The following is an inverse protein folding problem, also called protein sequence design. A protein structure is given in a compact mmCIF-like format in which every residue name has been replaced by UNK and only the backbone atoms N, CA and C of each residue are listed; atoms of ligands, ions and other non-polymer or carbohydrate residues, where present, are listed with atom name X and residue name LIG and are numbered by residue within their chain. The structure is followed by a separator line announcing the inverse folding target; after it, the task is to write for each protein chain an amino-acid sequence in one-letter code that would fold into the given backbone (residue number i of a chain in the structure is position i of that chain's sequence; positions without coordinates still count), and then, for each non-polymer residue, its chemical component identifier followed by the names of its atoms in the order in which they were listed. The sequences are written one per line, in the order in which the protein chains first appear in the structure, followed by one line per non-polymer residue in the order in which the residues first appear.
data_IF_523706202219
#
_entry.id   IF_523706202219
#
_cell.length_a   1.000
_cell.length_b   1.000
_cell.length_c   1.000
_cell.angle_alpha   90.00
_cell.angle_beta   90.00
_cell.angle_gamma   90.00
#
_symmetry.space_group_name_H-M   'P 1'
#
loop_
_entity.id
_entity.type
_entity.pdbx_description
1 polymer ?
#
# COMPACT_ATOMS: atom_id res chain seq x y z
N UNK A 1 -25.48 29.83 -25.53
CA UNK A 1 -26.25 28.66 -25.34
C UNK A 1 -26.11 27.57 -24.15
N UNK A 2 -26.50 27.61 -23.00
CA UNK A 2 -26.56 26.97 -21.92
C UNK A 2 -27.10 25.94 -21.95
N UNK A 3 -25.94 24.85 -22.18
CA UNK A 3 -26.88 23.32 -21.50
C UNK A 3 -26.59 23.25 -20.17
N UNK A 4 -28.24 22.67 -20.08
CA UNK A 4 -28.52 22.20 -18.45
C UNK A 4 -27.81 20.85 -18.84
N UNK A 5 -27.14 20.21 -18.05
CA UNK A 5 -27.02 18.55 -17.95
C UNK A 5 -28.00 18.49 -16.74
N UNK A 6 -29.12 17.48 -17.26
CA UNK A 6 -29.87 17.39 -15.91
C UNK A 6 -29.07 15.46 -15.83
N UNK A 7 -28.41 15.44 -14.64
CA UNK A 7 -27.99 14.43 -14.04
C UNK A 7 -29.45 13.67 -13.69
N UNK A 8 -29.18 12.07 -13.63
CA UNK A 8 -29.99 11.37 -13.73
C UNK A 8 -30.66 11.29 -12.31
N UNK A 9 -31.61 12.04 -11.53
CA UNK A 9 -32.45 11.68 -10.34
C UNK A 9 -32.27 10.44 -9.64
N UNK A 10 -31.84 10.76 -8.57
CA UNK A 10 -31.40 10.07 -7.07
C UNK A 10 -32.67 8.92 -7.15
N UNK A 11 -33.02 8.10 -7.91
CA UNK A 11 -33.55 7.39 -7.28
C UNK A 11 -33.69 6.59 -6.48
N UNK A 12 -34.56 6.25 -5.44
CA UNK A 12 -34.29 6.15 -3.83
C UNK A 12 -33.66 3.92 -3.81
N UNK A 13 -32.31 4.45 -3.68
CA UNK A 13 -31.50 3.36 -3.61
C UNK A 13 -31.85 2.44 -2.47
N UNK A 14 -32.16 2.80 -1.46
CA UNK A 14 -32.54 3.00 -0.12
C UNK A 14 -33.53 2.10 0.04
N UNK A 15 -34.54 1.83 -0.97
CA UNK A 15 -35.75 0.84 -1.04
C UNK A 15 -35.48 -0.62 -2.15
N UNK A 16 -34.45 -0.55 -2.42
CA UNK A 16 -34.30 -2.17 -2.94
C UNK A 16 -32.90 -2.85 -2.14
N UNK A 17 -32.67 -2.24 -1.27
CA UNK A 17 -31.68 -3.30 -0.14
C UNK A 17 -32.97 -3.53 1.43
N UNK A 18 -34.27 -2.90 1.62
CA UNK A 18 -35.34 -3.69 2.19
C UNK A 18 -35.68 -4.33 1.92
N UNK A 19 -35.97 -4.92 0.48
CA UNK A 19 -36.77 -6.49 0.02
C UNK A 19 -35.95 -7.59 -0.64
N UNK A 20 -34.04 -7.25 -0.43
CA UNK A 20 -33.37 -8.51 0.19
C UNK A 20 -34.00 -9.69 1.42
N UNK A 21 -34.84 -10.50 1.13
CA UNK A 21 -35.26 -11.53 2.22
C UNK A 21 -33.42 -11.66 2.62
N UNK A 22 -33.43 -11.92 4.00
CA UNK A 22 -32.21 -12.10 4.72
C UNK A 22 -31.89 -13.92 4.07
N UNK A 23 -30.50 -14.11 3.85
CA UNK A 23 -30.40 -15.62 4.00
C UNK A 23 -30.68 -16.13 4.39
N UNK A 24 -31.13 -17.26 4.17
CA UNK A 24 -31.73 -18.30 5.12
C UNK A 24 -31.30 -19.79 5.35
N UNK A 25 -29.93 -19.48 4.71
CA UNK A 25 -29.00 -20.80 4.81
C UNK A 25 -27.73 -20.06 4.10
N UNK A 26 -26.62 -20.86 4.55
CA UNK A 26 -24.90 -20.61 4.49
C UNK A 26 -24.88 -20.63 2.90
N UNK A 27 -25.69 -21.50 2.15
CA UNK A 27 -25.29 -21.60 0.92
C UNK A 27 -26.16 -20.45 -0.02
N UNK A 28 -27.06 -19.71 0.31
CA UNK A 28 -27.26 -18.50 -0.43
C UNK A 28 -26.52 -17.57 -0.14
N UNK A 29 -25.26 -17.67 0.38
CA UNK A 29 -24.06 -16.72 0.77
C UNK A 29 -23.10 -16.80 -0.29
N UNK A 30 -22.75 -18.23 -1.19
CA UNK A 30 -21.70 -18.82 -1.38
C UNK A 30 -22.11 -18.52 -2.85
N UNK A 31 -22.05 -17.93 -3.91
CA UNK A 31 -21.96 -18.07 -5.42
C UNK A 31 -21.08 -18.69 -5.99
N UNK A 32 -21.68 -19.43 -6.52
CA UNK A 32 -20.64 -20.36 -7.24
C UNK A 32 -20.25 -19.86 -8.52
N UNK A 33 -19.02 -20.25 -8.49
CA UNK A 33 -17.57 -19.77 -9.68
C UNK A 33 -17.23 -18.57 -8.86
N UNK A 34 -17.32 -18.20 -7.60
CA UNK A 34 -16.72 -17.57 -6.48
C UNK A 34 -15.60 -18.16 -6.36
N UNK A 35 -14.09 -17.61 -6.27
CA UNK A 35 -12.61 -18.63 -6.25
C UNK A 35 -12.72 -19.01 -4.36
N UNK A 36 -13.30 -18.09 -4.15
CA UNK A 36 -13.30 -17.62 -2.31
C UNK A 36 -14.13 -17.94 -2.10
N UNK A 37 -15.51 -18.22 -2.57
CA UNK A 37 -16.69 -18.69 -2.09
C UNK A 37 -16.40 -20.86 -1.93
N UNK A 38 -15.71 -20.94 -2.93
CA UNK A 38 -15.46 -22.60 -3.47
C UNK A 38 -14.36 -22.76 -2.19
N UNK A 39 -13.28 -22.14 -1.94
CA UNK A 39 -12.36 -22.70 -1.14
C UNK A 39 -12.92 -22.70 0.49
N UNK A 40 -14.22 -21.68 0.88
CA UNK A 40 -14.89 -21.94 2.11
C UNK A 40 -15.84 -22.96 2.31
N UNK A 41 -16.05 -23.07 1.31
CA UNK A 41 -17.51 -24.68 1.09
C UNK A 41 -17.37 -25.18 2.06
N UNK A 42 -16.19 -25.84 2.13
CA UNK A 42 -16.27 -26.81 3.14
C UNK A 42 -16.34 -26.53 4.56
N UNK A 43 -15.80 -25.52 5.05
CA UNK A 43 -15.71 -25.40 6.16
C UNK A 43 -16.75 -24.11 6.74
N UNK A 44 -17.64 -24.08 5.88
CA UNK A 44 -19.17 -23.02 6.39
C UNK A 44 -20.43 -23.99 6.34
N UNK A 45 -20.43 -25.20 5.19
CA UNK A 45 -21.24 -25.99 5.17
C UNK A 45 -21.23 -26.81 6.19
N UNK A 46 -22.47 -27.05 6.80
CA UNK A 46 -22.26 -28.50 7.80
C UNK A 46 -21.82 -28.53 9.03
N UNK A 47 -21.74 -26.65 9.56
CA UNK A 47 -21.74 -25.89 10.86
C UNK A 47 -22.63 -26.64 11.92
N UNK A 48 -22.13 -26.51 13.23
CA UNK A 48 -22.84 -26.37 14.54
C UNK A 48 -23.91 -25.40 14.44
N UNK A 49 -24.95 -25.30 15.01
CA UNK A 49 -26.08 -24.13 15.06
C UNK A 49 -25.44 -22.80 15.45
N UNK A 50 -24.43 -23.00 16.54
CA UNK A 50 -24.20 -21.69 16.64
C UNK A 50 -23.35 -20.72 15.65
N UNK A 51 -21.78 -21.75 15.27
CA UNK A 51 -20.87 -21.11 13.88
C UNK A 51 -21.79 -21.20 12.58
N UNK A 52 -22.93 -21.50 12.48
CA UNK A 52 -24.42 -21.25 11.44
C UNK A 52 -24.82 -19.49 11.51
N UNK A 53 -25.03 -19.82 12.71
CA UNK A 53 -25.39 -18.65 13.19
C UNK A 53 -24.77 -16.95 12.76
N UNK A 54 -23.22 -18.09 13.33
CA UNK A 54 -22.10 -16.33 13.18
C UNK A 54 -21.81 -16.08 11.88
N UNK A 55 -22.03 -17.67 10.62
CA UNK A 55 -22.16 -16.94 9.28
C UNK A 55 -22.87 -16.16 8.77
N UNK A 56 -23.99 -16.88 9.38
CA UNK A 56 -25.49 -16.18 8.94
C UNK A 56 -25.15 -14.34 8.78
N UNK A 57 -24.42 -14.23 10.25
CA UNK A 57 -24.74 -12.91 11.11
C UNK A 57 -23.58 -11.92 10.05
N UNK A 58 -22.47 -12.93 10.05
CA UNK A 58 -21.73 -12.15 8.92
C UNK A 58 -21.63 -11.85 8.01
N UNK A 59 -22.79 -12.55 6.88
CA UNK A 59 -23.22 -11.85 5.38
C UNK A 59 -24.44 -10.97 5.70
N UNK A 60 -24.78 -10.63 6.92
CA UNK A 60 -25.30 -9.29 6.70
C UNK A 60 -24.89 -8.00 7.03
N UNK A 61 -23.81 -7.89 6.37
CA UNK A 61 -22.58 -6.84 6.69
C UNK A 61 -23.14 -5.40 5.23
N UNK A 62 -24.28 -5.93 5.15
CA UNK A 62 -24.74 -4.85 3.92
C UNK A 62 -24.92 -3.52 3.82
N UNK A 63 -24.17 -3.07 5.28
CA UNK A 63 -24.40 -1.65 5.96
C UNK A 63 -23.44 -0.54 5.40
N UNK A 64 -22.40 -1.00 4.62
CA UNK A 64 -21.34 -0.52 3.99
C UNK A 64 -21.51 0.33 2.86
N UNK A 65 -22.64 0.55 2.60
CA UNK A 65 -23.02 1.61 1.47
C UNK A 65 -22.76 3.00 1.28
N UNK A 66 -22.47 3.58 2.75
CA UNK A 66 -22.32 5.01 2.80
C UNK A 66 -21.28 5.70 2.96
N UNK A 67 -20.22 4.74 2.34
CA UNK A 67 -18.44 5.34 2.16
C UNK A 67 -17.88 5.43 3.15
N UNK A 68 -18.57 5.48 4.44
CA UNK A 68 -18.05 5.82 6.03
C UNK A 68 -17.51 4.62 6.57
N UNK A 69 -17.76 3.52 6.16
CA UNK A 69 -16.96 1.93 7.11
C UNK A 69 -17.68 2.04 8.39
N UNK A 70 -18.91 2.50 8.48
CA UNK A 70 -19.53 2.54 9.72
C UNK A 70 -20.11 0.79 10.08
N UNK A 71 -19.57 0.22 11.18
CA UNK A 71 -20.27 -0.76 11.31
C UNK A 71 -21.04 -0.42 12.29
N UNK A 72 -22.32 -1.18 12.49
CA UNK A 72 -23.21 -0.77 13.39
C UNK A 72 -23.35 -1.40 14.80
N UNK A 73 -23.54 -0.47 15.50
CA UNK A 73 -23.07 -1.18 17.31
C UNK A 73 -23.81 -2.56 17.79
N UNK A 74 -25.00 -2.16 17.14
CA UNK A 74 -25.71 -3.88 17.51
C UNK A 74 -24.79 -4.61 16.73
N UNK A 75 -24.69 -5.01 15.66
CA UNK A 75 -23.79 -5.83 14.58
C UNK A 75 -22.44 -6.42 15.31
N UNK A 76 -21.79 -5.05 16.16
CA UNK A 76 -20.60 -5.42 16.40
C UNK A 76 -20.87 -5.95 17.95
N UNK A 77 -21.73 -5.56 18.88
CA UNK A 77 -22.55 -6.58 19.82
C UNK A 77 -22.58 -7.82 19.81
N UNK A 78 -23.25 -8.45 18.57
CA UNK A 78 -23.44 -9.91 18.05
C UNK A 78 -22.55 -10.05 17.63
N UNK A 79 -21.97 -9.79 16.28
CA UNK A 79 -20.61 -10.69 16.20
C UNK A 79 -19.55 -10.87 17.23
N UNK A 80 -19.22 -9.88 18.44
CA UNK A 80 -18.49 -10.22 19.85
C UNK A 80 -19.11 -11.96 20.64
N UNK A 81 -20.19 -11.72 20.82
CA UNK A 81 -20.82 -12.85 21.53
C UNK A 81 -20.97 -13.84 20.71
N UNK A 82 -21.77 -14.28 19.12
CA UNK A 82 -21.21 -15.20 18.51
C UNK A 82 -19.77 -15.96 18.21
N UNK A 83 -18.99 -15.05 18.63
CA UNK A 83 -17.46 -15.16 18.29
C UNK A 83 -17.23 -16.21 19.77
N UNK A 84 -17.84 -16.37 20.71
CA UNK A 84 -17.40 -17.07 21.83
C UNK A 84 -18.04 -18.49 21.86
N UNK A 85 -18.24 -18.93 20.69
CA UNK A 85 -19.30 -20.10 20.22
C UNK A 85 -17.21 -21.40 19.67
N UNK A 86 -17.51 -22.41 20.51
CA UNK A 86 -16.33 -23.35 19.88
C UNK A 86 -16.07 -23.21 18.89
N UNK A 87 -14.83 -22.79 18.19
CA UNK A 87 -14.24 -22.80 17.13
C UNK A 87 -14.86 -21.53 16.07
N UNK A 88 -15.57 -20.63 16.40
CA UNK A 88 -15.86 -19.58 15.97
C UNK A 88 -14.45 -18.11 15.58
N UNK A 89 -13.25 -18.89 16.37
CA UNK A 89 -12.77 -18.02 16.04
C UNK A 89 -11.72 -18.61 15.26
N UNK A 90 -11.06 -19.61 14.89
CA UNK A 90 -11.05 -20.58 14.10
C UNK A 90 -11.38 -20.61 12.71
N UNK A 91 -12.66 -20.30 12.69
CA UNK A 91 -13.30 -19.95 11.57
C UNK A 91 -13.11 -18.73 10.68
N UNK A 92 -13.28 -18.13 11.69
CA UNK A 92 -12.36 -16.40 11.07
C UNK A 92 -10.59 -16.47 10.92
N UNK A 93 -10.35 -17.24 11.23
CA UNK A 93 -8.72 -17.19 10.85
C UNK A 93 -8.66 -18.05 9.52
N UNK A 94 -9.81 -18.86 9.22
CA UNK A 94 -9.58 -19.55 7.98
C UNK A 94 -10.12 -19.18 6.81
N UNK A 95 -11.39 -18.27 7.02
CA UNK A 95 -11.87 -17.96 6.10
C UNK A 95 -11.15 -16.61 5.81
N UNK A 96 -10.09 -16.08 6.67
CA UNK A 96 -9.28 -14.83 5.99
C UNK A 96 -8.01 -15.04 5.83
N UNK A 97 -7.69 -16.40 5.63
CA UNK A 97 -6.63 -17.39 5.27
C UNK A 97 -6.81 -17.63 3.51
N UNK A 98 -8.15 -18.05 3.91
CA UNK A 98 -8.68 -18.84 2.39
C UNK A 98 -8.86 -17.43 1.50
N UNK A 99 -9.09 -16.17 1.97
CA UNK A 99 -8.82 -14.66 1.18
C UNK A 99 -7.65 -14.55 1.02
N UNK A 100 -6.11 -14.54 1.50
CA UNK A 100 -5.37 -14.14 1.53
C UNK A 100 -4.89 -15.24 0.30
N UNK A 101 -4.99 -16.70 0.78
CA UNK A 101 -4.65 -17.77 -0.56
C UNK A 101 -5.06 -17.15 -1.68
N UNK A 102 -6.28 -17.28 -2.26
CA UNK A 102 -6.94 -16.72 -3.23
C UNK A 102 -6.05 -15.63 -4.16
N UNK A 103 -6.48 -14.96 -5.26
CA UNK A 103 -6.18 -13.61 -5.76
C UNK A 103 -8.01 -12.57 -5.32
N UNK A 104 -8.09 -11.41 -6.30
CA UNK A 104 -9.08 -11.09 -6.14
C UNK A 104 -10.34 -11.81 -6.06
N UNK A 105 -11.22 -10.90 -4.98
CA UNK A 105 -12.48 -11.44 -4.58
C UNK A 105 -13.55 -11.65 -5.70
N UNK A 106 -13.07 -10.82 -6.49
CA UNK A 106 -13.90 -10.67 -7.98
C UNK A 106 -13.26 -11.75 -8.89
N UNK A 107 -11.34 -12.58 -8.84
CA UNK A 107 -11.75 -13.89 -9.89
C UNK A 107 -12.46 -14.95 -9.99
N UNK A 108 -12.92 -14.90 -10.96
CA UNK A 108 -13.91 -15.85 -11.44
C UNK A 108 -12.91 -16.78 -11.79
N UNK A 109 -13.36 -18.28 -12.20
CA UNK A 109 -12.45 -19.34 -12.47
C UNK A 109 -13.12 -20.32 -13.57
N UNK A 110 -14.61 -19.33 -14.30
CA UNK A 110 -14.96 -19.68 -15.65
C UNK A 110 -14.26 -18.94 -16.60
N UNK A 111 -13.39 -19.63 -17.40
CA UNK A 111 -12.73 -18.81 -18.47
C UNK A 111 -13.65 -18.34 -19.51
N UNK A 112 -14.94 -18.56 -19.58
CA UNK A 112 -15.54 -18.41 -20.50
C UNK A 112 -17.00 -16.98 -20.19
N UNK A 113 -16.83 -16.62 -19.05
CA UNK A 113 -17.02 -15.41 -18.39
C UNK A 113 -16.80 -13.94 -19.08
N UNK A 114 -18.44 -13.30 -19.71
CA UNK A 114 -18.08 -11.98 -20.45
C UNK A 114 -17.92 -11.11 -19.53
N UNK A 115 -17.75 -9.59 -20.06
CA UNK A 115 -17.20 -8.79 -19.07
C UNK A 115 -18.32 -8.23 -18.72
N UNK A 116 -19.50 -8.73 -18.98
CA UNK A 116 -20.89 -8.00 -18.72
C UNK A 116 -21.46 -8.95 -17.37
N UNK A 117 -21.37 -10.06 -17.61
CA UNK A 117 -21.55 -10.85 -16.44
C UNK A 117 -20.48 -10.68 -15.62
N UNK A 118 -19.29 -10.52 -15.65
CA UNK A 118 -17.96 -10.41 -14.36
C UNK A 118 -18.48 -8.54 -13.93
N UNK A 119 -19.29 -7.73 -15.03
CA UNK A 119 -19.44 -6.80 -14.12
C UNK A 119 -20.92 -6.55 -13.16
N UNK A 120 -22.01 -7.35 -13.68
CA UNK A 120 -23.16 -7.65 -12.66
C UNK A 120 -22.52 -8.38 -11.65
N UNK A 121 -21.37 -9.51 -11.39
CA UNK A 121 -21.24 -10.55 -10.20
C UNK A 121 -20.12 -9.16 -9.51
N UNK A 122 -19.85 -8.01 -10.29
CA UNK A 122 -19.68 -6.72 -8.98
C UNK A 122 -20.48 -6.17 -8.10
N UNK A 123 -21.75 -6.36 -8.58
CA UNK A 123 -22.66 -5.71 -7.81
C UNK A 123 -23.57 -6.45 -6.26
N UNK A 124 -23.30 -5.82 -5.30
CA UNK A 124 -23.51 -6.31 -4.15
C UNK A 124 -23.70 -7.78 -4.12
N UNK A 125 -22.84 -8.20 -3.80
CA UNK A 125 -22.71 -9.60 -3.98
C UNK A 125 -22.47 -10.27 -2.03
N UNK A 126 -23.59 -11.70 -2.28
CA UNK A 126 -23.81 -11.87 -0.86
C UNK A 126 -22.42 -12.51 -0.14
N UNK A 127 -21.22 -12.91 -1.53
CA UNK A 127 -19.93 -13.53 -0.93
C UNK A 127 -19.45 -12.61 -0.68
N UNK A 128 -19.30 -10.49 -1.04
CA UNK A 128 -18.89 -9.86 -0.62
C UNK A 128 -19.20 -9.05 0.73
N UNK A 129 -20.60 -9.48 1.18
CA UNK A 129 -20.73 -8.81 2.23
C UNK A 129 -20.18 -9.85 3.50
N UNK A 130 -20.63 -11.40 3.12
CA UNK A 130 -19.75 -12.16 3.79
C UNK A 130 -18.55 -11.83 4.05
N UNK A 131 -17.65 -11.63 3.23
CA UNK A 131 -16.09 -11.69 3.18
C UNK A 131 -15.74 -10.23 3.90
N UNK A 132 -16.70 -9.14 3.75
CA UNK A 132 -16.54 -7.98 4.73
C UNK A 132 -16.96 -8.71 6.52
N UNK A 133 -17.65 -9.29 6.36
CA UNK A 133 -17.77 -10.22 7.76
C UNK A 133 -17.03 -10.41 7.97
N UNK A 134 -16.50 -11.30 7.94
CA UNK A 134 -14.94 -12.32 8.35
C UNK A 134 -14.05 -10.82 8.59
N UNK A 135 -13.82 -10.02 7.74
CA UNK A 135 -13.03 -9.24 8.14
C UNK A 135 -12.88 -8.48 9.04
N UNK A 136 -14.27 -7.86 9.31
CA UNK A 136 -14.18 -7.01 10.49
C UNK A 136 -14.17 -7.40 11.63
N UNK A 137 -15.06 -9.22 11.72
CA UNK A 137 -15.06 -9.99 12.93
C UNK A 137 -13.37 -10.61 12.94
N UNK A 138 -12.38 -10.30 12.21
CA UNK A 138 -11.14 -10.70 12.67
C UNK A 138 -10.54 -9.37 13.53
N UNK A 139 -10.87 -8.04 13.10
CA UNK A 139 -10.63 -7.48 14.52
C UNK A 139 -10.90 -7.37 15.93
N UNK A 140 -11.77 -8.64 16.29
CA UNK A 140 -12.06 -8.72 17.33
C UNK A 140 -11.38 -9.82 18.14
N UNK A 141 -10.77 -10.42 17.43
CA UNK A 141 -9.53 -11.53 17.90
C UNK A 141 -8.72 -11.10 18.93
N UNK A 142 -8.37 -10.02 18.78
CA UNK A 142 -6.62 -9.60 19.56
C UNK A 142 -6.61 -9.90 20.69
N UNK A 143 -8.37 -10.03 21.56
CA UNK A 143 -7.82 -10.19 23.24
C UNK A 143 -8.13 -11.88 23.25
N UNK A 144 -7.98 -12.61 22.59
CA UNK A 144 -8.10 -13.88 22.95
C UNK A 144 -7.11 -14.87 22.10
N UNK A 145 -6.29 -13.88 20.79
CA UNK A 145 -5.19 -14.73 20.06
C UNK A 145 -3.58 -15.10 20.89
N UNK A 146 -3.06 -15.43 20.84
CA UNK A 146 -1.27 -15.63 20.77
C UNK A 146 -1.06 -14.72 19.89
N UNK A 147 0.22 -14.02 20.32
CA UNK A 147 1.16 -13.26 19.64
C UNK A 147 1.37 -14.05 18.06
N UNK A 148 1.65 -15.30 17.86
CA UNK A 148 1.90 -15.97 16.65
C UNK A 148 0.58 -16.18 16.03
N UNK A 149 -0.66 -16.50 16.02
CA UNK A 149 -1.42 -16.66 16.00
C UNK A 149 -2.59 -14.81 15.15
N UNK A 150 -1.90 -13.99 16.34
CA UNK A 150 -2.37 -12.45 15.59
C UNK A 150 -1.34 -12.08 14.43
N UNK A 151 0.20 -12.53 14.77
CA UNK A 151 1.14 -12.16 13.62
C UNK A 151 0.78 -13.18 12.04
N UNK A 152 -0.11 -14.31 12.29
CA UNK A 152 -0.57 -14.90 11.28
C UNK A 152 -1.62 -14.24 10.97
N UNK A 153 -2.24 -13.73 11.51
CA UNK A 153 -3.53 -13.56 11.12
C UNK A 153 -3.22 -11.84 10.31
N UNK A 154 -2.32 -11.53 10.71
CA UNK A 154 -2.01 -9.42 10.16
C UNK A 154 -1.49 -9.67 9.09
N UNK A 155 -0.31 -10.88 8.84
CA UNK A 155 -0.21 -11.31 7.00
C UNK A 155 -1.03 -11.46 6.38
N UNK A 156 -1.88 -12.26 6.93
CA UNK A 156 -3.10 -12.69 5.86
C UNK A 156 -4.25 -11.52 5.68
N UNK A 157 -4.49 -10.83 6.37
CA UNK A 157 -4.94 -9.33 6.14
C UNK A 157 -4.11 -8.08 5.42
N UNK A 158 -3.08 -8.31 5.67
CA UNK A 158 -1.96 -7.53 4.60
C UNK A 158 -2.05 -8.18 3.15
N UNK A 159 -2.19 -9.54 3.33
CA UNK A 159 -2.54 -10.11 1.95
C UNK A 159 -3.28 -10.18 1.40
N UNK A 160 -4.72 -9.99 1.89
CA UNK A 160 -5.94 -9.79 1.33
C UNK A 160 -6.35 -8.28 0.84
N UNK A 161 -5.63 -7.01 1.61
CA UNK A 161 -5.12 -5.86 0.86
C UNK A 161 -4.68 -5.83 -0.36
N UNK A 162 -2.97 -6.42 -0.51
CA UNK A 162 -2.67 -6.31 -1.49
C UNK A 162 -3.35 -7.01 -2.85
N UNK A 163 -4.24 -8.36 -2.71
CA UNK A 163 -4.94 -8.46 -3.80
C UNK A 163 -5.94 -8.19 -4.34
N UNK A 164 -6.97 -6.98 -3.14
CA UNK A 164 -8.09 -6.41 -3.42
C UNK A 164 -7.72 -4.35 -3.97
N UNK A 165 -7.13 -3.90 -3.36
CA UNK A 165 -6.53 -2.72 -3.49
C UNK A 165 -6.03 -2.21 -4.48
N UNK A 166 -5.17 -3.47 -5.46
CA UNK A 166 -3.89 -2.90 -6.54
C UNK A 166 -4.93 -3.28 -7.89
N UNK A 167 -4.80 -2.55 -9.00
CA UNK A 167 -5.52 -2.70 -9.98
C UNK A 167 -4.63 -3.38 -10.92
N UNK A 168 -4.12 -4.57 -10.94
CA UNK A 168 -3.27 -4.75 -11.32
C UNK A 168 -3.07 -4.87 -13.68
N UNK A 169 -4.51 -4.94 -13.97
CA UNK A 169 -4.79 -4.78 -15.14
C UNK A 169 -6.19 -4.14 -15.40
N UNK A 170 -6.54 -2.47 -16.30
CA UNK A 170 -7.11 -2.41 -15.73
C UNK A 170 -8.72 -2.49 -16.16
N UNK A 171 -8.80 -3.90 -15.81
CA UNK A 171 -10.24 -4.06 -16.03
C UNK A 171 -10.80 -5.15 -14.32
N UNK A 172 -9.75 -4.98 -13.78
CA UNK A 172 -10.46 -5.46 -12.70
C UNK A 172 -11.06 -4.35 -11.63
N UNK A 173 -12.27 -4.26 -11.20
CA UNK A 173 -12.40 -3.24 -10.07
C UNK A 173 -12.04 -3.78 -9.05
N UNK A 174 -11.67 -2.90 -8.23
CA UNK A 174 -10.78 -2.47 -6.82
C UNK A 174 -11.95 -2.88 -6.05
N UNK A 175 -12.13 -3.93 -4.93
CA UNK A 175 -12.31 -3.46 -4.13
C UNK A 175 -12.80 -2.93 -2.91
N UNK A 176 -12.86 -1.61 -2.74
CA UNK A 176 -12.81 -0.52 -1.51
C UNK A 176 -13.48 -1.03 -0.46
N UNK A 177 -14.57 -1.80 -1.02
CA UNK A 177 -15.42 -2.22 0.71
C UNK A 177 -14.36 -3.09 1.37
N UNK A 178 -14.11 -4.30 0.82
CA UNK A 178 -13.50 -5.32 1.54
C UNK A 178 -12.22 -4.94 1.96
N UNK A 179 -11.60 -4.06 1.32
CA UNK A 179 -10.03 -3.27 1.97
C UNK A 179 -10.12 -2.23 2.69
N UNK A 180 -11.55 -1.38 2.89
CA UNK A 180 -12.30 -0.57 3.66
C UNK A 180 -12.38 -1.46 5.49
N UNK A 181 -13.26 -2.78 4.78
CA UNK A 181 -13.25 -3.33 6.42
C UNK A 181 -12.14 -4.13 6.68
N UNK A 182 -10.88 -4.70 5.85
CA UNK A 182 -9.49 -4.97 6.39
C UNK A 182 -8.61 -4.22 7.59
N UNK A 183 -8.88 -2.79 7.02
CA UNK A 183 -8.04 -0.96 7.51
C UNK A 183 -8.57 -1.06 8.94
N UNK A 184 -10.43 -1.47 9.32
CA UNK A 184 -10.90 -1.25 10.15
C UNK A 184 -10.23 -2.55 11.43
N UNK A 185 -10.11 -3.91 11.04
CA UNK A 185 -10.01 -4.48 11.59
C UNK A 185 -7.97 -4.66 11.93
N UNK A 186 -7.60 -3.87 11.12
CA UNK A 186 -5.76 -3.59 11.35
C UNK A 186 -5.77 -2.86 12.25
N UNK A 187 -6.34 -2.04 12.16
CA UNK A 187 -7.18 -0.95 13.30
C UNK A 187 -7.30 -1.64 14.59
N UNK A 188 -8.40 -2.05 14.89
CA UNK A 188 -9.01 -2.60 15.83
C UNK A 188 -8.15 -3.59 16.19
N UNK A 189 -6.92 -4.79 15.52
CA UNK A 189 -5.96 -5.37 16.24
C UNK A 189 -4.79 -4.53 16.66
N UNK A 190 -4.66 -3.49 16.50
CA UNK A 190 -3.79 -2.26 16.41
C UNK A 190 -2.13 -2.20 15.73
N UNK A 191 -2.39 -3.14 14.90
CA UNK A 191 -1.33 -3.29 14.14
C UNK A 191 -0.54 -2.29 13.06
N UNK A 192 -0.23 -1.58 13.79
CA UNK A 192 0.90 -0.15 13.29
C UNK A 192 1.20 -0.28 12.06
N UNK A 193 2.51 -1.20 12.23
CA UNK A 193 3.44 -1.44 11.23
C UNK A 193 2.77 -2.13 9.67
N UNK A 194 1.67 -2.85 9.88
CA UNK A 194 0.94 -3.20 8.89
C UNK A 194 0.19 -1.71 8.06
N UNK A 195 -0.10 -1.41 9.34
CA UNK A 195 -1.16 0.16 8.74
C UNK A 195 0.14 0.98 7.99
N UNK A 196 0.80 1.35 8.26
CA UNK A 196 1.76 2.13 8.22
C UNK A 196 2.72 1.36 6.17
N UNK A 197 3.05 0.49 6.59
CA UNK A 197 3.27 -0.56 5.07
C UNK A 197 2.26 -0.41 3.96
N UNK A 198 0.56 -0.22 4.23
CA UNK A 198 -0.39 0.08 3.38
C UNK A 198 -0.20 0.80 3.11
N UNK A 199 -0.56 2.24 4.13
CA UNK A 199 -0.25 3.63 3.71
C UNK A 199 0.91 4.18 2.63
N UNK A 200 2.04 3.67 2.60
CA UNK A 200 2.81 3.79 1.84
C UNK A 200 2.54 2.99 0.27
N UNK A 201 2.11 1.54 0.36
CA UNK A 201 1.75 1.17 -0.78
C UNK A 201 -0.07 1.18 -1.52
N UNK A 202 -0.93 1.50 -0.33
CA UNK A 202 -1.70 2.07 -1.41
C UNK A 202 -2.19 3.62 -2.17
N UNK A 203 -2.27 3.84 -3.32
CA UNK A 203 -2.28 4.73 -4.05
C UNK A 203 -3.09 5.50 -3.67
N UNK A 204 -2.84 6.95 -3.26
CA UNK A 204 -3.10 8.21 -3.06
C UNK A 204 -4.24 8.60 -4.02
N UNK A 205 -4.64 9.32 -2.85
CA UNK A 205 -6.25 9.48 -3.96
C UNK A 205 -7.41 8.48 -4.32
N UNK A 206 -7.28 7.59 -4.09
CA UNK A 206 -8.57 6.69 -4.12
C UNK A 206 -8.61 6.54 -2.46
N UNK A 207 -10.37 6.39 -2.64
CA UNK A 207 -11.09 6.57 -1.48
C UNK A 207 -10.52 5.37 -0.55
N UNK A 208 -10.26 4.35 -0.82
CA UNK A 208 -9.61 3.38 0.32
C UNK A 208 -8.47 4.01 1.09
N UNK A 209 -8.12 5.00 0.05
CA UNK A 209 -6.55 5.92 0.98
C UNK A 209 -7.17 6.58 1.66
N UNK A 210 -7.84 7.54 1.79
CA UNK A 210 -8.23 8.55 2.95
C UNK A 210 -9.13 8.04 3.77
N UNK A 211 -9.88 6.42 3.87
CA UNK A 211 -10.03 5.49 5.20
C UNK A 211 -8.80 4.92 5.99
N UNK A 212 -7.93 4.56 5.20
CA UNK A 212 -6.61 3.92 5.76
C UNK A 212 -6.35 5.64 6.51
N UNK A 213 -5.73 5.90 5.83
CA UNK A 213 -4.81 7.70 6.37
C UNK A 213 -5.68 7.76 8.04
N UNK A 214 -7.21 7.93 7.90
CA UNK A 214 -8.11 7.73 9.17
C UNK A 214 -8.14 7.01 10.14
N UNK A 215 -7.67 5.25 9.76
CA UNK A 215 -7.43 4.48 10.65
C UNK A 215 -6.04 4.47 11.08
N UNK A 216 -4.93 5.15 10.43
CA UNK A 216 -3.50 5.47 10.66
C UNK A 216 -3.77 5.96 11.72
N UNK A 217 -4.32 7.49 11.31
CA UNK A 217 -4.07 9.00 12.43
C UNK A 217 -5.03 8.03 14.10
N UNK A 218 -6.05 7.50 13.98
CA UNK A 218 -6.79 6.65 15.45
C UNK A 218 -6.06 6.22 15.86
N UNK A 219 -5.08 5.19 14.66
CA UNK A 219 -4.73 4.02 15.77
C UNK A 219 -3.59 4.30 16.25
N UNK A 220 -2.61 5.45 15.78
CA UNK A 220 -1.44 6.08 16.12
C UNK A 220 -1.96 6.74 17.45
N UNK A 221 -3.21 7.91 17.45
CA UNK A 221 -3.27 8.62 18.20
C UNK A 221 -3.85 7.55 19.89
N UNK A 222 -4.34 6.33 19.55
CA UNK A 222 -4.39 4.88 20.62
C UNK A 222 -3.23 4.79 20.92
N UNK A 223 -2.11 4.67 20.39
CA UNK A 223 -0.93 3.72 20.81
C UNK A 223 -0.25 4.95 21.44
N UNK A 224 -0.84 6.41 21.64
CA UNK A 224 0.47 7.18 21.66
C UNK A 224 1.47 7.72 21.07
N UNK A 225 1.43 6.92 19.71
CA UNK A 225 2.13 7.46 17.94
C UNK A 225 2.68 8.66 18.25
N UNK A 226 3.87 9.67 18.32
CA UNK A 226 4.04 10.69 18.18
C UNK A 226 3.36 11.63 16.35
N UNK A 227 3.28 12.86 16.30
CA UNK A 227 2.42 12.96 14.92
C UNK A 227 4.17 13.12 13.79
N UNK A 228 5.03 13.13 14.17
CA UNK A 228 6.35 13.46 13.56
C UNK A 228 7.21 12.33 12.84
N UNK A 229 6.69 10.78 14.02
CA UNK A 229 7.06 9.46 13.76
C UNK A 229 6.37 8.85 12.87
N UNK A 230 4.59 9.40 12.89
CA UNK A 230 3.66 9.43 12.12
C UNK A 230 3.81 9.57 10.58
N UNK A 231 4.41 11.19 10.69
CA UNK A 231 4.76 11.51 9.61
C UNK A 231 5.99 10.86 8.45
N UNK A 232 7.03 10.56 9.16
CA UNK A 232 7.71 9.71 8.77
C UNK A 232 7.78 8.25 7.76
N UNK A 233 7.02 7.67 8.76
CA UNK A 233 6.81 6.22 8.76
C UNK A 233 5.49 5.80 7.64
N UNK A 234 4.77 7.24 7.30
CA UNK A 234 3.93 7.22 6.15
C UNK A 234 4.25 7.89 4.93
N UNK A 235 5.28 7.95 4.41
CA UNK A 235 5.96 8.72 3.51
C UNK A 235 5.28 7.35 2.16
N UNK A 236 4.69 7.78 0.92
CA UNK A 236 4.11 6.84 0.14
C UNK A 236 5.66 6.34 -0.68
N UNK A 237 5.44 5.54 -0.99
CA UNK A 237 6.42 4.88 -2.07
C UNK A 237 6.02 5.12 -3.34
N UNK A 238 5.36 5.58 -3.91
CA UNK A 238 4.54 5.52 -5.28
C UNK A 238 4.90 4.59 -6.19
N UNK A 239 5.10 2.82 -5.49
CA UNK A 239 4.87 2.06 -6.30
C UNK A 239 6.53 1.75 -6.91
N UNK A 240 7.29 2.70 -6.35
CA UNK A 240 8.99 2.53 -6.40
C UNK A 240 9.42 1.23 -5.55
N UNK A 241 9.92 0.31 -6.34
CA UNK A 241 10.93 -0.08 -6.01
C UNK A 241 12.16 -0.31 -4.96
N UNK A 242 12.78 -1.07 -4.41
CA UNK A 242 13.83 -0.59 -3.64
C UNK A 242 15.09 -0.14 -4.43
N UNK A 243 15.23 -0.55 -5.65
CA UNK A 243 15.96 -0.30 -6.98
C UNK A 243 15.35 1.28 -7.13
N UNK A 244 14.54 1.71 -6.95
CA UNK A 244 13.69 3.19 -7.45
C UNK A 244 13.09 3.57 -8.43
N UNK A 245 13.03 2.09 -9.22
CA UNK A 245 11.91 1.49 -10.05
C UNK A 245 10.83 1.36 -10.18
N UNK A 246 9.71 1.87 -10.83
CA UNK A 246 8.59 1.35 -10.86
C UNK A 246 8.09 0.67 -12.81
N UNK A 247 8.00 -0.89 -12.62
CA UNK A 247 7.42 -1.44 -13.91
C UNK A 247 5.79 -1.30 -14.09
N UNK A 248 5.37 -0.75 -15.20
CA UNK A 248 3.76 -0.82 -15.30
C UNK A 248 3.51 -1.60 -17.05
N UNK A 249 3.38 -3.14 -16.69
CA UNK A 249 3.04 -3.57 -17.41
C UNK A 249 1.85 -3.26 -18.38
N UNK A 250 1.38 -3.11 -19.70
CA UNK A 250 0.00 -3.02 -20.31
C UNK A 250 0.08 -4.04 -20.86
N UNK A 251 -1.64 -4.83 -21.33
CA UNK A 251 -1.48 -5.56 -22.36
C UNK A 251 -2.47 -5.09 -22.95
N UNK A 252 -2.38 -4.77 -24.86
CA UNK A 252 -3.66 -4.40 -25.44
C UNK A 252 -4.36 -6.12 -25.40
N UNK A 253 -5.54 -5.89 -25.22
CA UNK A 253 -6.83 -5.89 -25.61
C UNK A 253 -7.50 -5.39 -25.99
N UNK A 254 -7.94 -5.88 -27.54
CA UNK A 254 -8.57 -4.82 -28.77
C UNK A 254 -8.45 -6.05 -29.80
N UNK A 255 -10.16 -6.58 -30.13
CA UNK A 255 -9.86 -7.12 -31.03
C UNK A 255 -8.73 -6.95 -32.55
N UNK A 256 -8.29 -8.12 -32.44
CA UNK A 256 -7.48 -8.22 -33.47
C UNK A 256 -6.02 -7.89 -34.41
N UNK A 257 -5.84 -6.61 -33.60
CA UNK A 257 -4.40 -6.36 -33.90
C UNK A 257 -3.22 -5.67 -32.69
N UNK A 258 -2.42 -6.68 -32.36
CA UNK A 258 -1.48 -6.35 -31.86
C UNK A 258 -1.10 -6.44 -30.52
N UNK A 259 -1.28 -8.05 -29.60
CA UNK A 259 -1.14 -8.31 -28.54
C UNK A 259 0.27 -8.23 -28.26
N UNK A 260 0.88 -7.03 -28.62
CA UNK A 260 2.44 -6.58 -28.30
C UNK A 260 2.32 -6.02 -27.02
N UNK A 261 2.80 -6.48 -25.82
CA UNK A 261 2.91 -6.37 -24.79
C UNK A 261 4.33 -5.75 -24.19
N UNK A 262 3.88 -3.73 -24.22
CA UNK A 262 4.60 -2.77 -23.82
C UNK A 262 4.93 -2.41 -21.91
N UNK A 263 5.80 -2.54 -21.93
CA UNK A 263 5.81 -1.64 -20.32
C UNK A 263 6.63 -0.58 -20.06
N UNK A 264 6.02 0.23 -19.77
CA UNK A 264 6.62 1.28 -18.92
C UNK A 264 7.60 1.64 -18.05
N UNK A 265 8.46 1.73 -18.03
CA UNK A 265 9.52 1.90 -16.65
C UNK A 265 9.83 3.41 -16.09
N UNK A 266 9.25 3.39 -15.22
CA UNK A 266 9.35 5.14 -14.31
C UNK A 266 11.30 4.69 -14.01
N UNK A 267 12.01 5.46 -13.95
CA UNK A 267 13.14 5.35 -12.76
C UNK A 267 13.42 6.29 -12.26
N UNK A 268 14.22 6.82 -10.71
CA UNK A 268 14.90 7.62 -10.09
C UNK A 268 16.17 7.33 -10.24
N UNK A 269 17.13 7.71 -10.74
CA UNK A 269 18.49 8.08 -10.73
C UNK A 269 18.97 8.27 -9.55
N UNK A 270 20.37 8.50 -8.97
CA UNK A 270 20.58 8.53 -7.77
C UNK A 270 20.74 10.55 -7.37
N UNK A 271 20.44 11.13 -8.61
CA UNK A 271 20.28 12.52 -8.69
C UNK A 271 19.03 12.89 -8.35
N UNK A 272 18.40 11.91 -8.09
CA UNK A 272 16.60 12.00 -8.22
C UNK A 272 16.01 13.05 -9.43
N UNK A 273 16.36 12.38 -10.88
CA UNK A 273 15.92 12.80 -11.83
C UNK A 273 15.07 11.48 -11.90
N UNK A 274 13.96 12.18 -12.45
CA UNK A 274 12.65 11.16 -12.94
C UNK A 274 13.27 11.15 -14.32
N UNK A 275 12.92 9.86 -14.72
CA UNK A 275 13.31 9.16 -16.24
C UNK A 275 12.10 8.38 -16.66
N UNK A 276 11.71 8.15 -17.52
CA UNK A 276 10.51 7.54 -17.93
C UNK A 276 10.46 6.84 -19.52
N UNK A 277 10.89 5.27 -19.56
CA UNK A 277 11.41 4.63 -20.81
C UNK A 277 10.46 3.46 -20.88
N UNK A 278 9.96 3.84 -22.37
CA UNK A 278 8.65 2.74 -22.71
C UNK A 278 9.36 1.21 -23.41
N UNK A 279 9.44 0.15 -23.26
CA UNK A 279 9.61 -0.83 -23.76
C UNK A 279 8.89 -1.54 -24.43
N UNK A 280 9.18 -2.33 -25.93
CA UNK A 280 8.27 -3.67 -26.24
C UNK A 280 8.93 -5.04 -25.66
N UNK A 281 7.88 -5.51 -25.00
CA UNK A 281 8.19 -6.74 -24.39
C UNK A 281 7.49 -8.09 -25.12
N UNK A 282 8.58 -9.21 -25.87
CA UNK A 282 8.24 -10.32 -26.30
C UNK A 282 7.42 -10.89 -25.90
N UNK A 283 6.21 -12.32 -25.99
CA UNK A 283 5.48 -13.05 -25.46
C UNK A 283 6.58 -13.56 -24.19
N UNK A 284 7.28 -13.89 -24.11
CA UNK A 284 8.83 -14.56 -22.97
C UNK A 284 8.72 -13.48 -21.84
N UNK A 285 8.81 -11.99 -22.13
CA UNK A 285 9.11 -10.73 -21.23
C UNK A 285 10.44 -10.55 -21.87
N UNK A 286 10.95 -10.51 -23.00
CA UNK A 286 11.91 -10.11 -23.33
C UNK A 286 12.01 -8.88 -24.00
N UNK A 287 13.32 -7.93 -23.19
CA UNK A 287 12.72 -6.46 -24.48
C UNK A 287 12.93 -6.99 -25.50
N UNK A 288 12.50 -6.30 -26.43
CA UNK A 288 12.33 -6.33 -28.11
C UNK A 288 13.04 -4.79 -28.48
N UNK A 289 12.49 -3.97 -27.79
CA UNK A 289 13.39 -2.33 -27.71
C UNK A 289 12.23 -1.37 -27.13
N UNK A 290 13.44 -0.14 -26.97
CA UNK A 290 12.99 0.40 -25.92
C UNK A 290 12.82 1.92 -26.37
N UNK A 291 12.09 2.65 -26.46
CA UNK A 291 11.62 4.24 -26.66
C UNK A 291 12.02 5.20 -25.46
N UNK A 292 12.56 6.27 -25.97
CA UNK A 292 12.53 7.31 -25.18
C UNK A 292 10.66 8.22 -25.45
N UNK A 293 10.81 8.76 -24.02
CA UNK A 293 9.72 9.54 -23.47
C UNK A 293 8.74 10.17 -24.41
N UNK A 294 9.77 11.10 -25.67
CA UNK A 294 9.04 12.14 -26.67
C UNK A 294 8.27 11.79 -27.83
N UNK A 295 8.66 10.36 -28.14
CA UNK A 295 7.97 9.84 -29.31
C UNK A 295 6.67 8.54 -28.75
N UNK A 296 5.78 8.66 -28.64
CA UNK A 296 4.58 7.87 -28.97
C UNK A 296 4.80 6.76 -29.99
N UNK A 297 5.05 5.61 -29.64
CA UNK A 297 5.04 4.71 -30.64
C UNK A 297 4.14 4.94 -32.18
N UNK A 298 5.26 5.34 -32.84
CA UNK A 298 4.08 5.81 -34.29
C UNK A 298 3.68 4.77 -34.60
N UNK A 299 2.45 4.49 -34.45
CA UNK A 299 1.91 2.91 -34.98
C UNK A 299 0.35 2.81 -33.98
N UNK A 300 0.40 3.64 -32.77
CA UNK A 300 -0.81 2.89 -31.73
C UNK A 300 -1.69 4.46 -32.19
N UNK A 301 -2.41 3.87 -33.19
CA UNK A 301 -3.64 5.46 -33.00
C UNK A 301 -4.96 5.06 -32.27
N UNK A 302 -4.98 4.01 -31.23
CA UNK A 302 -6.00 3.42 -30.18
C UNK A 302 -6.06 4.37 -29.32
N UNK A 303 -7.81 4.61 -28.88
CA UNK A 303 -7.74 5.72 -28.09
C UNK A 303 -7.08 5.58 -26.50
N UNK A 304 -7.21 3.78 -26.32
CA UNK A 304 -6.88 3.24 -25.11
C UNK A 304 -5.31 3.21 -24.76
N UNK A 305 -4.32 3.27 -26.04
CA UNK A 305 -3.16 3.65 -25.47
C UNK A 305 -2.69 5.38 -24.78
N UNK A 306 -3.49 6.11 -25.68
CA UNK A 306 -3.21 7.36 -24.77
C UNK A 306 -3.54 7.60 -23.43
N UNK A 307 -4.22 6.96 -23.00
CA UNK A 307 -4.83 6.92 -21.57
C UNK A 307 -3.69 6.32 -21.01
N UNK A 308 -3.14 5.24 -21.03
CA UNK A 308 -2.11 4.70 -20.50
C UNK A 308 -0.85 5.07 -20.50
N UNK A 309 -0.43 6.05 -21.63
CA UNK A 309 0.63 7.20 -21.42
C UNK A 309 0.60 8.52 -20.57
N UNK A 310 -0.77 8.80 -20.06
CA UNK A 310 -1.53 10.03 -20.02
C UNK A 310 -1.52 9.61 -18.68
N UNK A 311 -2.10 8.62 -18.13
CA UNK A 311 -1.29 7.82 -16.69
C UNK A 311 -0.23 7.48 -15.86
N UNK A 312 1.20 6.84 -17.23
CA UNK A 312 1.91 6.78 -16.96
C UNK A 312 3.18 8.10 -16.67
N UNK A 313 2.68 9.36 -17.05
CA UNK A 313 3.00 10.35 -17.15
C UNK A 313 2.72 11.26 -16.07
N UNK A 314 1.19 10.95 -15.69
CA UNK A 314 0.97 11.62 -14.57
C UNK A 314 1.38 10.83 -13.43
N UNK A 315 1.79 9.53 -13.45
CA UNK A 315 2.56 9.00 -12.15
C UNK A 315 3.87 9.26 -12.08
N UNK A 316 4.75 9.49 -13.23
CA UNK A 316 5.81 10.31 -13.44
C UNK A 316 5.96 11.00 -12.58
N UNK A 317 5.34 12.03 -12.92
CA UNK A 317 5.45 13.50 -12.14
C UNK A 317 4.50 13.56 -10.87
N UNK A 318 3.79 12.79 -10.28
CA UNK A 318 3.66 12.34 -9.16
C UNK A 318 4.55 12.14 -8.12
N UNK A 319 5.60 11.45 -8.72
CA UNK A 319 6.83 10.96 -7.99
C UNK A 319 7.85 11.83 -8.34
N UNK A 320 7.80 12.55 -9.10
CA UNK A 320 8.90 14.01 -8.81
C UNK A 320 8.52 15.09 -7.86
N UNK A 321 7.25 15.44 -8.21
CA UNK A 321 6.62 16.26 -6.83
C UNK A 321 7.08 15.63 -5.54
N UNK A 322 6.63 14.37 -5.22
CA UNK A 322 6.99 13.79 -4.04
C UNK A 322 8.33 13.36 -3.83
N UNK A 323 9.27 13.83 -4.64
CA UNK A 323 10.48 13.83 -4.17
C UNK A 323 11.20 15.24 -3.59
N UNK A 324 10.46 15.79 -4.68
CA UNK A 324 10.59 17.97 -4.23
C UNK A 324 10.29 17.88 -3.10
N UNK A 325 8.83 17.15 -2.27
CA UNK A 325 8.35 17.26 -1.10
C UNK A 325 9.25 16.57 -0.02
N UNK A 326 9.95 15.76 -0.70
CA UNK A 326 10.98 15.03 0.39
C UNK A 326 11.93 16.03 0.68
N UNK A 327 12.91 16.74 -0.76
CA UNK A 327 14.08 16.95 -0.07
C UNK A 327 13.97 18.12 0.82
N UNK A 328 12.68 18.79 0.80
CA UNK A 328 12.15 19.94 1.44
C UNK A 328 12.20 19.53 3.06
N UNK A 329 11.43 18.24 3.27
CA UNK A 329 11.37 18.06 4.48
C UNK A 329 12.80 17.41 5.29
N UNK A 330 13.61 16.58 4.74
CA UNK A 330 14.90 16.40 4.74
C UNK A 330 15.59 17.70 5.04
N UNK A 331 15.57 18.19 4.52
CA UNK A 331 16.43 19.90 4.49
C UNK A 331 15.94 20.46 6.01
N UNK A 332 14.47 20.62 6.05
CA UNK A 332 14.07 20.77 7.34
C UNK A 332 14.72 20.19 8.43
N UNK A 333 14.55 18.91 8.13
CA UNK A 333 14.55 18.03 9.73
C UNK A 333 16.38 18.04 10.05
N UNK A 334 17.43 18.52 9.10
CA UNK A 334 18.57 19.35 9.16
C UNK A 334 18.69 20.13 10.73
N UNK A 335 17.72 20.47 10.82
CA UNK A 335 17.78 21.30 11.62
C UNK A 335 16.89 21.05 12.51
N UNK A 336 16.62 19.90 12.86
CA UNK A 336 16.30 19.03 14.37
C UNK A 336 16.84 18.67 15.06
N UNK A 337 17.01 18.25 16.34
CA UNK A 337 17.69 17.59 17.49
C UNK A 337 16.89 16.49 17.20
N UNK A 338 16.86 15.57 15.54
CA UNK A 338 16.30 14.04 15.81
C UNK A 338 17.40 13.30 16.18
N UNK A 339 16.99 11.88 16.73
CA UNK A 339 18.07 11.03 16.69
C UNK A 339 17.17 10.00 16.59
N UNK A 340 17.69 8.33 16.00
CA UNK A 340 16.59 7.56 15.75
C UNK A 340 18.00 6.06 15.90
N UNK A 341 17.17 5.22 16.02
CA UNK A 341 18.33 3.78 16.45
C UNK A 341 18.17 3.67 15.35
N UNK A 342 19.19 3.16 14.97
CA UNK A 342 20.04 2.78 13.13
C UNK A 342 19.21 1.74 12.35
N UNK A 343 18.72 0.91 12.74
CA UNK A 343 17.44 -0.18 12.05
C UNK A 343 16.36 0.91 12.16
N UNK A 344 15.58 1.56 12.67
CA UNK A 344 14.91 2.27 12.70
C UNK A 344 15.08 3.60 11.24
N UNK A 345 16.19 4.31 11.53
CA UNK A 345 16.58 5.24 10.32
C UNK A 345 16.59 4.30 9.15
N UNK A 346 17.63 3.62 9.13
CA UNK A 346 17.34 2.75 7.84
C UNK A 346 16.45 2.28 7.09
N UNK A 347 15.10 1.66 7.94
CA UNK A 347 14.17 1.44 7.38
C UNK A 347 13.20 2.37 6.53
N UNK A 348 13.56 3.95 7.53
CA UNK A 348 12.16 4.46 7.22
C UNK A 348 13.44 5.59 6.04
N UNK A 349 14.60 5.79 6.13
CA UNK A 349 15.37 6.70 5.67
C UNK A 349 16.33 6.37 4.54
N UNK A 350 16.94 5.45 4.68
CA UNK A 350 18.01 4.68 3.81
C UNK A 350 17.35 3.56 3.10
N UNK A 351 16.45 2.86 2.96
CA UNK A 351 16.48 1.43 2.37
C UNK A 351 14.70 2.01 1.85
N UNK A 352 14.05 3.27 2.33
CA UNK A 352 12.97 3.77 2.00
C UNK A 352 12.87 3.70 0.21
N UNK A 353 12.17 3.45 -0.58
CA UNK A 353 11.99 3.52 -1.94
C UNK A 353 12.24 4.92 -2.53
N UNK A 354 11.58 5.91 -1.53
CA UNK A 354 11.21 7.21 -2.31
C UNK A 354 12.80 8.11 -1.63
N UNK A 355 12.58 8.00 -0.78
CA UNK A 355 13.37 9.11 0.64
C UNK A 355 15.03 8.52 0.26
N UNK A 356 15.06 7.21 0.30
CA UNK A 356 16.33 6.55 -0.17
C UNK A 356 17.52 6.94 -0.89
N UNK A 357 16.79 7.12 -1.81
CA UNK A 357 16.84 8.29 -3.20
C UNK A 357 17.96 9.56 -2.84
N UNK A 358 17.21 10.22 -1.86
CA UNK A 358 17.67 11.04 -1.31
C UNK A 358 18.65 11.36 0.18
N UNK A 359 18.38 10.19 1.09
CA UNK A 359 18.80 10.04 2.14
C UNK A 359 20.46 9.38 1.78
N UNK A 360 20.97 8.39 1.08
CA UNK A 360 21.63 8.28 0.45
C UNK A 360 22.96 8.90 -0.25
N UNK A 361 22.15 10.02 -0.43
CA UNK A 361 23.27 11.05 -0.96
C UNK A 361 23.38 12.47 0.25
N UNK A 362 23.46 12.06 1.24
CA UNK A 362 23.05 13.20 2.52
C UNK A 362 24.08 11.87 3.59
N UNK A 363 25.19 13.02 3.82
CA UNK A 363 25.82 12.77 5.45
C UNK A 363 24.96 12.52 6.33
N UNK A 364 25.25 11.64 7.43
CA UNK A 364 24.18 11.42 8.69
C UNK A 364 25.75 11.44 9.78
N UNK A 365 25.17 11.67 10.87
CA UNK A 365 26.19 11.52 12.15
C UNK A 365 25.66 10.30 12.51
N UNK A 366 26.57 9.83 13.20
CA UNK A 366 26.62 7.73 13.88
C UNK A 366 27.42 8.20 15.43
N UNK A 367 26.12 7.67 16.13
CA UNK A 367 27.24 7.53 17.66
C UNK A 367 28.14 6.36 17.65
N UNK A 368 29.27 7.08 17.65
CA UNK A 368 30.36 5.89 17.34
C UNK A 368 30.90 5.72 18.81
N UNK A 369 31.08 6.07 19.88
CA UNK A 369 30.76 6.17 21.24
C UNK A 369 30.16 6.71 21.76
N UNK A 370 30.09 6.54 23.46
CA UNK A 370 28.77 7.67 24.01
C UNK A 370 29.03 8.96 24.03
N UNK A 371 28.37 10.21 22.98
CA UNK A 371 28.15 11.63 23.04
C UNK A 371 29.39 11.66 21.79
N UNK A 372 30.16 10.76 21.56
CA UNK A 372 31.00 10.85 19.82
C UNK A 372 30.41 10.69 18.88
N UNK A 373 30.01 11.82 17.58
CA UNK A 373 29.23 11.16 17.04
C UNK A 373 30.04 11.37 15.61
N UNK A 374 30.25 10.25 14.55
CA UNK A 374 31.08 10.32 13.57
C UNK A 374 30.31 10.95 12.33
N UNK A 375 30.66 11.46 11.65
CA UNK A 375 29.85 11.93 10.46
C UNK A 375 30.20 11.13 8.99
N UNK A 376 29.36 10.33 8.41
CA UNK A 376 29.42 9.18 7.55
C UNK A 376 28.65 9.29 6.47
N UNK A 377 28.79 9.02 5.35
CA UNK A 377 28.08 8.67 3.62
C UNK A 377 27.64 7.45 3.99
N UNK A 378 25.71 7.09 3.94
CA UNK A 378 25.51 5.76 3.82
C UNK A 378 25.78 5.16 2.55
N UNK A 379 26.00 3.87 2.42
CA UNK A 379 26.69 3.04 1.68
C UNK A 379 25.88 1.69 1.38
N UNK A 380 25.47 0.57 0.19
CA UNK A 380 25.17 -0.78 0.56
C UNK A 380 26.15 -1.67 1.74
N UNK A 381 27.34 -1.39 1.74
CA UNK A 381 28.55 -1.85 1.91
C UNK A 381 28.91 -1.28 3.86
N UNK A 382 27.45 -0.58 4.33
CA UNK A 382 28.23 0.05 5.49
C UNK A 382 28.32 1.64 5.52
N UNK A 383 28.98 2.44 6.22
CA UNK A 383 29.21 4.21 6.32
C UNK A 383 29.84 4.35 6.01
N UNK A 384 31.03 4.98 4.91
CA UNK A 384 32.19 5.91 4.78
C UNK A 384 32.73 6.85 5.28
N UNK A 385 33.25 7.25 6.32
CA UNK A 385 33.60 8.36 7.21
C UNK A 385 34.49 9.14 6.09
N UNK A 386 35.02 10.62 6.68
CA UNK A 386 35.12 11.59 5.94
C UNK A 386 36.65 11.28 5.29
N UNK A 387 37.61 10.63 6.50
CA UNK A 387 38.93 9.97 6.77
C UNK A 387 39.07 8.78 6.00
N UNK A 388 38.13 8.28 5.25
CA UNK A 388 38.22 7.29 4.00
C UNK A 388 37.81 5.57 5.03
N UNK A 389 37.68 5.76 6.02
CA UNK A 389 37.24 4.61 7.08
C UNK A 389 36.03 4.19 6.67
N UNK A 390 35.66 2.68 7.85
CA UNK A 390 34.64 2.57 7.19
C UNK A 390 33.85 1.84 8.30
N UNK A 391 32.40 2.53 8.81
CA UNK A 391 31.65 2.33 9.73
C UNK A 391 30.34 1.02 9.78
N UNK A 392 30.45 0.27 10.46
CA UNK A 392 29.12 -0.39 11.06
C UNK A 392 28.23 -0.21 11.44
N UNK A 393 27.34 0.16 11.60
CA UNK A 393 26.57 0.74 12.86
C UNK A 393 25.60 -0.46 12.85
N UNK A 394 25.61 -1.09 14.38
CA UNK A 394 24.91 -1.72 14.66
C UNK A 394 23.51 -1.08 14.91
N UNK A 395 22.07 -1.69 15.26
CA UNK A 395 21.01 -2.04 14.86
C UNK A 395 20.60 -0.85 15.83
N UNK A 396 20.86 -0.62 17.41
CA UNK A 396 21.05 0.70 18.22
C UNK A 396 21.51 1.83 17.78
N UNK A 397 22.92 1.78 17.02
CA UNK A 397 23.72 2.87 17.47
C UNK A 397 22.80 4.17 16.85
N UNK A 398 22.95 5.11 17.45
CA UNK A 398 22.22 6.40 17.08
C UNK A 398 22.20 6.65 16.22
N UNK A 399 21.74 7.62 15.02
CA UNK A 399 21.77 8.12 14.04
C UNK A 399 21.09 9.59 14.17
N UNK A 400 21.46 10.59 13.05
CA UNK A 400 20.26 12.27 13.32
C UNK A 400 21.25 12.74 11.74
N UNK A 401 21.07 13.48 11.75
CA UNK A 401 21.40 14.56 10.31
C UNK A 401 22.35 15.30 10.62
N UNK A 402 23.35 14.98 10.22
CA UNK A 402 24.51 15.95 10.10
C UNK A 402 24.52 17.71 9.81
N UNK A 403 25.15 18.41 10.61
CA UNK A 403 24.67 19.56 10.33
C UNK A 403 26.05 20.47 10.43
N UNK A 404 26.51 21.91 9.61
CA UNK A 404 27.72 22.05 9.67
C UNK A 404 27.68 23.11 11.10
N UNK A 405 27.17 23.58 11.66
CA UNK A 405 27.32 24.31 13.15
C UNK A 405 28.07 23.33 14.04
N UNK A 406 27.72 21.69 13.98
CA UNK A 406 28.41 21.22 14.95
C UNK A 406 29.64 20.52 14.45
N UNK A 407 30.14 20.87 13.61
CA UNK A 407 31.58 20.18 12.66
C UNK A 407 32.48 21.56 12.90
N UNK A 408 33.77 21.21 12.93
CA UNK A 408 34.49 21.91 12.79
C UNK A 408 35.25 22.44 11.25
N UNK A 409 35.93 23.55 10.88
CA UNK A 409 35.93 23.88 9.66
C UNK A 409 37.03 22.66 8.80
N UNK A 410 37.61 21.58 9.79
CA UNK A 410 38.49 21.04 9.06
C UNK A 410 37.65 19.41 8.65
N UNK A 411 36.50 19.31 9.73
CA UNK A 411 35.68 18.52 9.20
C UNK A 411 34.09 18.63 7.98
N UNK A 412 34.23 20.08 8.15
CA UNK A 412 33.55 20.47 6.74
C UNK A 412 34.22 20.49 5.54
N UNK A 413 35.22 21.00 5.46
CA UNK A 413 36.47 20.10 4.07
C UNK A 413 36.66 18.93 4.19
N UNK A 414 37.31 18.21 5.21
CA UNK A 414 37.09 16.69 5.09
C UNK A 414 35.33 15.74 4.10
N UNK A 415 34.32 16.55 4.46
CA UNK A 415 33.07 16.19 4.32
C UNK A 415 33.17 16.74 2.44
N UNK A 416 32.94 18.21 2.30
CA UNK A 416 33.49 18.33 0.94
C UNK A 416 34.19 17.78 0.00
N UNK A 417 35.49 17.10 0.42
CA UNK A 417 36.18 16.64 0.09
C UNK A 417 35.73 15.12 -0.67
N UNK A 418 35.44 14.28 0.43
CA UNK A 418 34.56 12.66 0.36
C UNK A 418 33.56 13.02 -0.52
N UNK A 419 32.94 13.86 -0.41
CA UNK A 419 31.31 13.83 -1.37
C UNK A 419 32.11 14.02 -3.06
N UNK A 420 33.04 15.33 -3.32
CA UNK A 420 33.48 15.56 -4.56
C UNK A 420 34.31 14.32 -5.03
N UNK A 421 35.07 13.33 -4.28
CA UNK A 421 35.78 12.41 -4.89
C UNK A 421 35.06 11.24 -5.47
N UNK A 422 33.38 11.25 -4.54
CA UNK A 422 32.51 10.08 -4.48
C UNK A 422 32.14 10.85 -6.13
N UNK A 423 32.04 11.49 -6.63
CA UNK A 423 30.94 12.18 -7.24
C UNK A 423 29.57 12.23 -7.18
N UNK A 424 28.79 12.50 -5.67
CA UNK A 424 27.70 12.78 -5.15
C UNK A 424 27.36 14.21 -5.21
N UNK A 425 26.08 14.18 -5.95
CA UNK A 425 25.31 15.36 -6.38
C UNK A 425 24.49 15.13 -5.03
N UNK A 426 24.63 15.76 -3.80
CA UNK A 426 23.72 16.32 -3.13
C UNK A 426 22.19 16.90 -3.16
N UNK A 427 20.94 16.44 -3.03
CA UNK A 427 19.67 17.12 -3.79
C UNK A 427 19.71 18.70 -2.40
N UNK A 428 20.41 19.02 -1.47
CA UNK A 428 20.79 20.17 -1.07
C UNK A 428 22.19 20.37 -0.46
N UNK A 429 22.38 21.32 -0.71
CA UNK A 429 24.18 21.58 -0.09
C UNK A 429 24.00 21.38 1.44
N UNK A 430 24.30 20.73 1.75
CA UNK A 430 24.39 20.43 3.59
C UNK A 430 25.55 21.43 4.39
N UNK A 431 26.97 21.74 3.61
CA UNK A 431 27.99 22.16 3.95
C UNK A 431 27.76 24.00 3.94
N UNK A 432 26.95 24.64 3.62
CA UNK A 432 26.38 26.12 3.68
C UNK A 432 25.65 26.06 4.83
N UNK A 433 26.47 27.11 5.58
CA UNK A 433 25.64 27.63 6.83
C UNK A 433 24.33 28.83 6.30
N UNK A 434 23.22 27.94 6.49
CA UNK A 434 21.76 28.49 5.96
C UNK A 434 21.89 29.85 7.06
N UNK A 435 22.09 31.27 6.60
CA UNK A 435 21.68 32.16 7.15
C UNK A 435 20.28 32.50 7.24
#
# INVERSE_FOLDING_TARGET
MRMTESGPSGGNVSAAWQDRGMAECVEDLLVAGNGWAERIRDRVTGLPPELTALVLHLGQTGTFWDWHYKVDAAWKRETKALLKADGGRELIAEGIRALAAGGSLHDCTDPNITLQELWAMSDPSPVRDLANGFALAAGYLARAASPAELDALVADLLMVVRKNAFVLDGYYKRDDELVGAVFTALADLSAMETLWILHREVQPGAHSHRHLAKMVKKTAKRLGVPPHQLEERTIHTHGLGPDGSLRLGWRGHGANWLNIPYEAVITVSDTGRVCLDWTDVDEGGAVTRTFTPFRSPTGFKTRYLSQNVDVTRRQARTIEDALSAERRRLRALQHQSRVWPHEEWARYYRDHPLTGIIARALIWEYETAENTWTPALPTPAGCVTPDGGTINPAATTRVRPWHPDRATPAQITAVRTLLTDRGIQQPYDQTTETT
#
